data_IF_208296334091
#
_entry.id   IF_208296334091
#
_cell.length_a   1.000
_cell.length_b   1.000
_cell.length_c   1.000
_cell.angle_alpha   90.00
_cell.angle_beta   90.00
_cell.angle_gamma   90.00
#
_symmetry.space_group_name_H-M   'P 1'
#
loop_
_entity.id
_entity.type
_entity.pdbx_description
1 polymer ?
#
# COMPACT_ATOMS: atom_id res chain seq x y z
N UNK A 1 28.53 -68.50 -74.67
CA UNK A 1 27.12 -68.66 -74.83
C UNK A 1 26.52 -67.91 -73.15
N UNK A 2 25.86 -67.08 -73.03
CA UNK A 2 24.58 -66.28 -72.03
C UNK A 2 25.25 -65.99 -70.95
N UNK A 3 25.20 -64.69 -70.97
CA UNK A 3 24.84 -64.09 -69.94
C UNK A 3 24.02 -64.20 -68.76
N UNK A 4 24.82 -63.64 -67.56
CA UNK A 4 24.01 -63.57 -66.32
C UNK A 4 24.34 -62.04 -65.97
N UNK A 5 23.40 -61.29 -65.75
CA UNK A 5 23.03 -60.15 -65.56
C UNK A 5 23.06 -60.12 -63.76
N UNK A 6 23.89 -59.66 -62.54
CA UNK A 6 24.09 -60.14 -61.70
C UNK A 6 23.13 -58.20 -61.25
N UNK A 7 22.27 -58.19 -61.27
CA UNK A 7 21.29 -56.57 -60.47
C UNK A 7 22.32 -56.70 -58.78
N UNK A 8 23.15 -55.63 -58.28
CA UNK A 8 23.21 -55.23 -57.54
C UNK A 8 22.44 -54.33 -56.77
N UNK A 9 21.74 -55.15 -55.96
CA UNK A 9 20.71 -53.92 -55.52
C UNK A 9 21.31 -52.80 -54.39
N UNK A 10 21.58 -51.63 -54.26
CA UNK A 10 22.13 -50.32 -53.35
C UNK A 10 20.95 -50.51 -52.74
N UNK A 11 21.01 -50.81 -51.08
CA UNK A 11 20.42 -50.63 -50.14
C UNK A 11 20.36 -48.99 -49.65
N UNK A 12 19.99 -48.02 -49.83
CA UNK A 12 20.42 -46.70 -49.49
C UNK A 12 19.54 -46.95 -47.59
N UNK A 13 20.54 -47.33 -46.31
CA UNK A 13 20.27 -46.40 -45.22
C UNK A 13 19.87 -45.40 -44.87
N UNK A 14 18.43 -44.78 -45.21
CA UNK A 14 18.26 -43.32 -44.98
C UNK A 14 18.20 -43.43 -42.89
N UNK A 15 19.54 -42.82 -42.80
CA UNK A 15 19.65 -42.48 -41.55
C UNK A 15 18.49 -41.76 -40.55
N UNK A 16 17.59 -41.96 -40.46
CA UNK A 16 17.07 -40.59 -39.60
C UNK A 16 17.79 -40.34 -38.34
N UNK A 17 17.87 -39.53 -38.45
CA UNK A 17 18.51 -38.22 -37.42
C UNK A 17 17.63 -37.92 -36.83
N UNK A 18 17.31 -38.45 -35.70
CA UNK A 18 16.56 -37.88 -34.47
C UNK A 18 17.01 -36.89 -33.68
N UNK A 19 16.78 -35.57 -34.51
CA UNK A 19 16.96 -34.32 -33.67
C UNK A 19 16.91 -34.72 -31.87
N UNK A 20 17.17 -34.89 -31.04
CA UNK A 20 16.77 -34.68 -30.04
C UNK A 20 16.30 -33.05 -29.40
N UNK A 21 14.95 -33.41 -29.67
CA UNK A 21 14.60 -31.56 -29.26
C UNK A 21 14.61 -31.65 -28.22
N UNK A 22 15.51 -30.84 -26.97
CA UNK A 22 15.30 -30.80 -25.73
C UNK A 22 14.32 -30.47 -25.27
N UNK A 23 13.34 -30.47 -24.36
CA UNK A 23 11.89 -30.30 -24.16
C UNK A 23 12.87 -28.98 -23.27
N UNK A 24 11.91 -28.06 -23.71
CA UNK A 24 12.13 -26.86 -23.19
C UNK A 24 11.43 -26.73 -21.22
N UNK A 25 11.79 -26.97 -20.42
CA UNK A 25 11.51 -27.63 -18.98
C UNK A 25 10.87 -26.20 -18.17
N UNK A 26 10.45 -24.81 -19.29
CA UNK A 26 10.03 -24.55 -18.21
C UNK A 26 10.45 -22.84 -18.46
N UNK A 27 9.91 -21.83 -19.47
CA UNK A 27 10.02 -20.62 -19.23
C UNK A 27 9.44 -19.72 -18.53
N UNK A 28 9.82 -18.77 -17.61
CA UNK A 28 8.88 -17.75 -16.67
C UNK A 28 9.44 -16.44 -16.72
N UNK A 29 8.38 -15.46 -17.06
CA UNK A 29 8.80 -13.67 -16.98
C UNK A 29 8.74 -13.03 -15.34
N UNK A 30 9.77 -12.36 -15.23
CA UNK A 30 10.13 -11.83 -14.38
C UNK A 30 9.90 -10.13 -14.67
N UNK A 31 8.64 -9.44 -13.92
CA UNK A 31 9.40 -8.48 -14.44
C UNK A 31 9.09 -7.41 -12.79
N UNK A 32 10.85 -6.26 -13.17
CA UNK A 32 10.86 -5.90 -12.15
C UNK A 32 10.00 -4.22 -12.02
N UNK A 33 9.70 -3.49 -11.32
CA UNK A 33 9.16 -2.36 -11.79
C UNK A 33 9.40 -1.35 -10.07
N UNK A 34 9.97 -0.53 -10.35
CA UNK A 34 9.88 0.66 -9.22
C UNK A 34 10.18 2.16 -9.41
N UNK A 35 10.33 2.94 -8.96
CA UNK A 35 10.97 4.31 -9.06
C UNK A 35 12.24 4.93 -7.72
N UNK A 36 12.80 5.95 -8.88
CA UNK A 36 13.74 6.67 -8.02
C UNK A 36 13.30 8.18 -7.84
N UNK A 37 13.57 8.52 -6.68
CA UNK A 37 12.79 9.89 -5.50
C UNK A 37 13.57 10.09 -5.42
N UNK A 38 13.93 11.56 -5.51
CA UNK A 38 14.97 12.46 -4.41
C UNK A 38 13.89 12.79 -2.80
N UNK A 39 14.22 11.79 -2.12
CA UNK A 39 13.96 12.13 -0.86
C UNK A 39 14.88 11.88 0.23
N UNK A 40 15.33 12.35 1.30
CA UNK A 40 16.55 11.93 2.05
C UNK A 40 16.46 10.81 3.09
N UNK A 41 15.21 10.35 3.07
CA UNK A 41 14.99 9.38 4.13
C UNK A 41 14.05 7.72 2.94
N UNK A 42 14.71 6.69 3.17
CA UNK A 42 12.91 5.49 1.92
C UNK A 42 12.01 5.14 3.60
N UNK A 43 10.91 4.92 3.26
CA UNK A 43 10.26 4.49 3.83
C UNK A 43 9.99 3.08 4.13
N UNK A 44 9.88 2.78 5.36
CA UNK A 44 10.07 1.48 5.75
C UNK A 44 8.73 0.94 5.35
N UNK A 45 9.16 -0.82 4.26
CA UNK A 45 8.37 -1.40 3.58
C UNK A 45 6.93 -2.00 4.43
N UNK A 46 6.93 -2.27 5.66
CA UNK A 46 5.62 -2.48 6.69
C UNK A 46 5.07 -1.22 6.83
N UNK A 47 5.69 -0.25 6.29
CA UNK A 47 4.75 1.35 6.25
C UNK A 47 4.07 1.75 5.15
N UNK A 48 4.64 1.26 4.39
CA UNK A 48 4.22 1.82 2.72
C UNK A 48 2.52 1.15 2.56
N UNK A 49 2.28 -0.17 3.18
CA UNK A 49 1.19 -0.77 2.89
C UNK A 49 0.70 -1.34 4.19
N UNK A 50 0.34 -0.93 4.88
CA UNK A 50 -0.64 -1.50 6.33
C UNK A 50 -1.86 -1.17 6.63
N UNK A 51 -2.21 -1.84 7.49
CA UNK A 51 -3.75 -2.06 8.05
C UNK A 51 -3.81 -2.03 9.68
N UNK A 52 -4.87 -0.17 9.86
CA UNK A 52 -4.90 -0.19 11.07
C UNK A 52 -6.66 -0.35 11.28
N UNK A 53 -6.74 -1.21 12.34
CA UNK A 53 -7.80 -2.03 12.64
C UNK A 53 -8.56 -1.30 13.68
N UNK A 54 -9.19 -0.50 13.23
CA UNK A 54 -10.11 0.37 14.33
C UNK A 54 -11.34 -0.66 15.44
N UNK A 55 -11.24 -1.71 15.07
CA UNK A 55 -12.07 -2.99 15.72
C UNK A 55 -13.75 -2.21 16.02
N UNK A 56 -14.58 -3.04 16.78
CA UNK A 56 -15.92 -3.15 16.81
C UNK A 56 -15.87 -1.59 17.60
N UNK A 57 -16.77 -0.92 16.90
CA UNK A 57 -17.09 0.21 17.41
C UNK A 57 -18.78 0.61 17.89
N UNK A 58 -19.26 0.52 18.90
CA UNK A 58 -20.65 0.82 19.02
C UNK A 58 -21.33 1.88 18.34
N UNK A 59 -22.36 2.19 18.01
CA UNK A 59 -23.36 2.77 17.18
C UNK A 59 -23.51 4.13 18.23
N UNK A 60 -23.46 3.84 19.53
CA UNK A 60 -24.16 4.65 20.24
C UNK A 60 -22.75 5.74 20.76
N UNK A 61 -21.68 5.10 20.36
CA UNK A 61 -20.75 6.52 20.95
C UNK A 61 -19.83 7.36 19.42
N UNK A 62 -20.67 6.58 18.46
CA UNK A 62 -20.63 7.64 17.38
C UNK A 62 -21.68 8.79 17.01
N UNK A 63 -22.82 8.43 17.78
CA UNK A 63 -24.29 9.31 18.24
C UNK A 63 -23.97 10.97 18.26
N UNK A 64 -24.83 11.97 17.60
CA UNK A 64 -24.39 13.40 17.66
C UNK A 64 -22.73 14.02 17.29
N UNK A 65 -21.91 12.89 16.52
CA UNK A 65 -20.78 13.50 16.06
C UNK A 65 -19.77 12.76 17.25
N UNK A 66 -20.00 12.04 17.87
CA UNK A 66 -18.82 11.45 19.08
C UNK A 66 -17.89 10.68 18.25
N UNK A 67 -16.93 10.10 18.74
CA UNK A 67 -16.10 9.53 18.76
C UNK A 67 -15.42 7.82 19.35
N UNK A 68 -15.36 7.42 18.56
CA UNK A 68 -14.32 6.02 18.78
C UNK A 68 -13.15 5.87 19.24
N UNK A 69 -12.90 5.17 20.24
CA UNK A 69 -11.22 5.26 20.71
C UNK A 69 -10.10 5.21 20.09
N UNK A 70 -9.52 6.61 19.82
CA UNK A 70 -8.35 6.22 18.61
C UNK A 70 -7.68 5.31 18.70
N UNK A 71 -6.90 4.84 17.59
CA UNK A 71 -5.66 3.57 17.62
C UNK A 71 -4.28 3.95 16.80
N UNK A 72 -3.27 3.52 17.57
CA UNK A 72 -2.03 4.63 16.97
C UNK A 72 -1.62 3.79 15.24
N UNK A 73 -1.28 4.45 14.65
CA UNK A 73 -0.18 3.86 13.52
C UNK A 73 1.24 5.03 13.46
N UNK A 74 1.78 4.36 12.89
CA UNK A 74 2.75 4.97 12.60
C UNK A 74 3.76 4.72 11.15
N UNK A 75 4.56 5.43 10.64
CA UNK A 75 5.31 5.86 9.17
C UNK A 75 6.60 5.59 9.99
N UNK A 76 7.26 5.03 9.63
CA UNK A 76 8.54 4.45 9.80
C UNK A 76 9.22 4.74 8.64
N UNK A 77 10.57 6.05 8.94
CA UNK A 77 11.38 5.95 7.99
C UNK A 77 13.03 5.71 8.30
N UNK A 78 13.57 5.00 7.14
CA UNK A 78 15.07 4.15 7.39
C UNK A 78 15.68 5.10 6.39
N UNK A 79 17.17 4.67 6.78
CA UNK A 79 18.25 4.72 5.74
C UNK A 79 18.39 6.81 5.63
N UNK A 80 17.80 7.29 6.54
CA UNK A 80 17.65 9.13 6.45
C UNK A 80 19.06 9.33 5.95
N UNK A 81 19.54 10.11 5.49
CA UNK A 81 20.86 10.88 5.04
C UNK A 81 20.73 12.49 5.25
N UNK A 82 20.57 13.32 5.98
CA UNK A 82 20.18 14.35 6.71
C UNK A 82 21.62 15.09 7.16
N UNK A 83 22.14 15.82 6.68
CA UNK A 83 23.04 16.91 6.67
C UNK A 83 22.86 17.85 7.59
N UNK A 84 21.55 18.57 7.88
CA UNK A 84 20.35 19.04 8.74
C UNK A 84 19.05 18.78 9.00
N UNK A 85 18.77 19.30 10.20
CA UNK A 85 17.52 18.45 10.79
C UNK A 85 16.22 19.11 9.56
N UNK A 86 15.05 17.94 9.70
CA UNK A 86 14.42 18.21 8.46
C UNK A 86 12.99 18.31 9.18
N UNK A 87 11.90 19.34 8.48
CA UNK A 87 10.24 19.11 9.46
C UNK A 87 9.60 18.64 8.16
N UNK A 88 9.10 17.46 8.41
CA UNK A 88 8.16 16.11 7.67
C UNK A 88 6.90 16.44 7.73
N UNK A 89 6.27 16.68 6.99
CA UNK A 89 4.63 17.24 7.16
C UNK A 89 4.42 15.45 6.12
N UNK A 90 2.93 15.56 6.62
CA UNK A 90 2.33 14.03 5.80
C UNK A 90 0.84 14.51 5.23
N UNK A 91 0.74 14.30 4.36
CA UNK A 91 -0.74 14.75 3.57
C UNK A 91 -1.30 13.15 3.35
N UNK A 92 -2.57 13.06 3.53
CA UNK A 92 -3.43 11.94 3.48
C UNK A 92 -4.32 12.26 2.45
N UNK A 93 -4.32 11.50 1.58
CA UNK A 93 -5.43 11.39 0.44
C UNK A 93 -6.73 10.11 -0.03
N UNK A 94 -7.72 9.85 -0.03
CA UNK A 94 -8.27 9.29 -0.29
C UNK A 94 -9.89 9.69 -0.75
N UNK A 95 -10.96 8.80 -0.39
CA UNK A 95 -12.36 9.09 -0.31
C UNK A 95 -12.74 10.23 0.37
N UNK A 96 -13.74 11.23 -0.16
CA UNK A 96 -13.80 12.17 0.99
C UNK A 96 -15.10 11.76 1.38
N UNK A 97 -15.42 12.07 3.11
CA UNK A 97 -16.12 11.82 4.05
C UNK A 97 -16.58 13.61 4.44
N UNK A 98 -17.58 13.53 5.30
CA UNK A 98 -17.99 14.77 6.04
C UNK A 98 -17.11 15.30 6.76
N UNK A 99 -16.92 16.82 6.73
CA UNK A 99 -15.98 17.77 7.67
C UNK A 99 -14.69 17.74 7.18
N UNK A 100 -14.05 17.54 5.95
CA UNK A 100 -12.66 16.86 5.38
C UNK A 100 -12.26 15.91 6.28
N UNK A 101 -12.96 14.81 6.34
CA UNK A 101 -12.35 13.38 6.84
C UNK A 101 -12.15 12.07 5.87
N UNK A 102 -11.94 11.35 6.40
CA UNK A 102 -11.45 9.94 5.04
C UNK A 102 -13.07 9.15 5.21
N UNK A 103 -13.77 9.14 3.72
CA UNK A 103 -14.50 8.76 3.89
C UNK A 103 -14.77 6.78 4.36
N UNK A 104 -15.37 6.23 4.42
CA UNK A 104 -16.03 4.68 4.30
C UNK A 104 -16.57 4.41 3.20
N UNK A 105 -16.41 3.08 2.76
CA UNK A 105 -17.23 2.19 2.01
C UNK A 105 -17.32 0.80 2.50
N UNK A 106 -18.98 0.37 2.32
CA UNK A 106 -19.69 -1.08 3.18
C UNK A 106 -20.68 -1.10 3.39
N UNK A 107 -20.98 -1.49 4.24
CA UNK A 107 -22.45 -1.58 4.66
C UNK A 107 -22.67 -0.33 5.58
N UNK A 108 -21.78 -0.12 6.94
CA UNK A 108 -21.31 0.77 7.49
C UNK A 108 -22.09 2.35 6.98
N UNK A 109 -22.81 3.38 7.68
CA UNK A 109 -23.04 4.30 6.96
C UNK A 109 -22.85 5.65 8.56
N UNK A 110 -22.96 6.81 8.29
CA UNK A 110 -23.17 7.86 9.24
C UNK A 110 -21.89 8.03 10.21
N UNK A 111 -20.93 7.91 9.51
CA UNK A 111 -19.02 7.93 10.18
C UNK A 111 -18.42 7.84 8.83
N UNK A 112 -17.35 9.14 9.70
CA UNK A 112 -15.69 9.14 8.62
C UNK A 112 -15.06 8.81 9.44
N UNK A 113 -13.79 8.66 9.03
CA UNK A 113 -12.71 8.12 9.80
C UNK A 113 -12.11 9.53 10.04
N UNK A 114 -11.81 9.80 10.89
CA UNK A 114 -10.77 11.53 11.53
C UNK A 114 -9.19 10.48 11.90
N UNK A 115 -8.17 11.39 11.36
CA UNK A 115 -7.07 11.13 11.33
C UNK A 115 -5.89 12.48 11.70
N UNK A 116 -5.32 12.12 13.03
CA UNK A 116 -4.51 12.94 14.35
C UNK A 116 -2.78 12.81 13.96
N UNK A 117 -2.20 13.63 14.07
CA UNK A 117 -0.70 13.65 14.08
C UNK A 117 -0.54 13.01 15.64
N UNK A 118 0.94 13.29 16.28
CA UNK A 118 0.84 13.11 17.17
C UNK A 118 1.27 13.66 18.75
N UNK A 119 0.56 15.08 18.21
CA UNK A 119 -0.01 15.64 19.07
C UNK A 119 -1.72 15.71 19.10
N UNK A 120 -2.25 14.89 18.64
CA UNK A 120 -3.81 15.04 18.69
C UNK A 120 -4.37 15.80 17.55
N UNK A 121 -3.39 16.83 16.58
CA UNK A 121 -4.21 17.67 15.73
C UNK A 121 -4.91 16.93 14.72
N UNK A 122 -6.19 16.82 14.36
CA UNK A 122 -6.82 16.37 13.39
C UNK A 122 -6.37 16.94 11.81
N UNK A 123 -5.67 16.13 11.19
CA UNK A 123 -5.74 16.41 10.00
C UNK A 123 -6.36 15.91 8.77
N UNK A 124 -6.73 17.43 8.21
CA UNK A 124 -8.01 16.99 7.42
C UNK A 124 -7.44 16.68 5.37
N UNK A 125 -7.98 16.01 4.96
CA UNK A 125 -8.02 14.98 3.98
C UNK A 125 -7.45 16.08 2.95
N UNK A 126 -6.32 15.81 1.79
CA UNK A 126 -5.87 16.86 1.39
C UNK A 126 -4.61 17.84 2.10
N UNK A 127 -4.79 17.96 3.23
CA UNK A 127 -4.14 18.80 3.88
C UNK A 127 -3.04 18.37 4.65
N UNK A 128 -1.46 18.82 4.23
CA UNK A 128 -0.42 18.89 5.34
C UNK A 128 -0.92 18.80 6.62
N UNK A 129 -0.61 17.94 7.47
CA UNK A 129 -0.29 17.76 8.98
C UNK A 129 1.01 18.42 9.06
N UNK A 130 0.37 18.92 10.71
CA UNK A 130 1.67 19.89 11.40
C UNK A 130 3.36 18.60 11.22
N UNK A 131 3.94 19.79 10.88
CA UNK A 131 5.51 19.05 10.98
C UNK A 131 6.09 18.73 11.98
N UNK A 132 6.59 17.10 11.87
CA UNK A 132 7.43 16.74 12.81
C UNK A 132 8.67 16.72 12.50
N UNK A 133 9.92 17.19 13.43
CA UNK A 133 11.09 16.80 13.54
C UNK A 133 12.15 15.75 13.05
N UNK A 134 12.63 15.71 12.36
CA UNK A 134 13.54 14.65 11.96
C UNK A 134 15.26 15.51 12.77
N UNK A 135 16.05 14.64 13.28
CA UNK A 135 17.33 15.69 13.62
C UNK A 135 17.71 15.58 12.90
N UNK A 136 19.03 16.23 12.54
CA UNK A 136 20.44 16.45 11.67
C UNK A 136 21.01 15.22 12.21
N UNK A 137 21.37 13.90 11.45
CA UNK A 137 22.13 12.61 11.02
C UNK A 137 21.32 11.61 12.04
N UNK A 138 20.34 11.52 12.00
CA UNK A 138 19.49 10.30 12.02
C UNK A 138 19.22 9.40 11.19
N UNK A 139 19.56 8.26 11.08
CA UNK A 139 19.37 7.20 10.36
C UNK A 139 17.82 6.56 9.84
N UNK A 140 17.33 6.67 11.15
CA UNK A 140 15.72 6.38 11.03
C UNK A 140 15.06 7.79 11.65
N UNK A 141 13.62 7.32 11.69
CA UNK A 141 12.56 8.59 11.89
C UNK A 141 11.29 7.88 12.53
N UNK A 142 10.55 7.98 13.29
CA UNK A 142 9.17 7.77 13.58
C UNK A 142 8.33 8.78 13.45
N UNK A 143 7.45 8.69 12.29
CA UNK A 143 5.80 10.14 12.25
C UNK A 143 4.78 9.51 12.83
N UNK A 144 4.35 9.75 13.84
CA UNK A 144 3.02 9.18 14.69
C UNK A 144 2.16 9.61 14.42
N UNK A 145 0.92 8.50 14.29
CA UNK A 145 -0.26 9.20 13.80
C UNK A 145 -1.25 8.50 14.98
N UNK A 146 -2.45 8.67 14.47
CA UNK A 146 -3.84 7.84 15.13
C UNK A 146 -5.03 8.11 14.48
N UNK A 147 -6.05 6.92 14.42
CA UNK A 147 -7.12 7.29 13.85
C UNK A 147 -8.22 6.41 14.07
N UNK A 148 -9.36 7.27 14.32
CA UNK A 148 -10.79 6.74 14.92
C UNK A 148 -11.64 7.23 13.93
N UNK A 149 -12.91 6.49 14.19
CA UNK A 149 -14.52 6.82 13.88
C UNK A 149 -14.85 8.05 14.46
N UNK A 150 -15.60 9.06 13.66
CA UNK A 150 -16.31 10.27 14.16
C UNK A 150 -17.31 10.04 13.28
N UNK A 151 -18.95 10.45 14.11
CA UNK A 151 -19.89 10.36 13.76
C UNK A 151 -20.09 11.65 12.89
N UNK A 152 -21.00 11.41 11.90
CA UNK A 152 -21.07 13.06 11.05
C UNK A 152 -22.27 13.61 11.46
N UNK A 153 -22.53 13.76 12.52
CA UNK A 153 -23.51 13.93 12.83
C UNK A 153 -24.73 13.69 12.88
N UNK A 154 -26.18 13.95 13.70
CA UNK A 154 -27.32 13.35 13.50
C UNK A 154 -27.37 12.22 14.78
N UNK A 155 -29.20 11.96 14.43
CA UNK A 155 -29.49 11.31 15.37
C UNK A 155 -29.34 9.49 15.26
N UNK A 156 -29.67 8.54 15.79
CA UNK A 156 -29.65 7.52 16.13
C UNK A 156 -29.88 6.33 14.84
N UNK A 157 -30.50 7.11 13.95
CA UNK A 157 -30.89 6.64 12.26
C UNK A 157 -29.98 6.98 11.44
N UNK A 158 -29.23 7.93 11.86
CA UNK A 158 -28.37 7.97 10.75
C UNK A 158 -26.97 7.41 10.97
N UNK A 159 -26.84 6.28 11.79
CA UNK A 159 -25.28 5.25 12.04
C UNK A 159 -26.02 3.93 12.03
N UNK A 160 -25.81 3.68 10.62
CA UNK A 160 -26.16 2.48 10.32
C UNK A 160 -25.12 1.42 10.78
N UNK A 161 -25.51 0.29 11.33
CA UNK A 161 -24.28 -0.40 11.45
C UNK A 161 -24.05 -1.17 10.46
N UNK A 162 -22.83 -2.00 10.73
CA UNK A 162 -22.14 -2.98 8.82
C UNK A 162 -20.46 -2.40 8.95
N UNK A 163 -20.26 -3.34 8.20
CA UNK A 163 -19.08 -3.47 8.10
C UNK A 163 -18.27 -2.31 6.94
N UNK A 164 -16.94 -1.81 6.88
CA UNK A 164 -16.76 -0.50 6.71
C UNK A 164 -15.13 -1.26 6.26
N UNK A 165 -14.41 -0.27 4.94
CA UNK A 165 -13.21 -0.08 4.97
C UNK A 165 -12.87 0.84 4.15
N UNK A 166 -12.09 1.31 4.21
CA UNK A 166 -11.46 2.70 3.98
C UNK A 166 -10.23 2.48 3.00
N UNK A 167 -9.34 3.52 2.37
CA UNK A 167 -7.75 3.04 1.98
C UNK A 167 -7.80 5.14 1.98
N UNK A 168 -6.33 5.16 2.29
CA UNK A 168 -5.99 6.49 2.51
C UNK A 168 -4.39 6.16 2.13
N UNK A 169 -3.99 6.92 0.68
CA UNK A 169 -3.01 7.31 0.72
C UNK A 169 -2.00 8.51 0.94
N UNK A 170 -0.41 8.42 1.36
CA UNK A 170 -0.07 9.65 1.89
C UNK A 170 1.12 9.95 0.98
N UNK A 171 1.40 11.35 1.57
CA UNK A 171 2.75 11.42 1.14
C UNK A 171 3.21 12.49 1.87
N UNK A 172 4.86 12.11 1.89
CA UNK A 172 5.68 13.12 2.56
C UNK A 172 6.57 14.20 1.78
N UNK A 173 6.19 15.25 2.86
CA UNK A 173 7.07 16.12 1.94
C UNK A 173 8.36 16.42 3.65
N UNK A 174 9.48 17.11 2.63
CA UNK A 174 10.37 17.30 3.50
C UNK A 174 10.96 18.82 3.31
N UNK A 175 11.00 19.47 4.70
CA UNK A 175 11.22 20.71 4.74
C UNK A 175 12.49 21.34 5.49
#
# INVERSE_FOLDING_TARGET
MKLNKIMMAAVLAFGTISGAQAADEGHGKVTFTGSIIDAPCSIDPKSVDQTVDLGAVSNVSLLNGGNSDPKPFEIRLEKCSLDTAKTVTTTFDGAAGKNGLLGMTGDAKGASIAITDGSNNLIALGKPSAGQLISAGASEATLAFSAYLKGDGGDDKSIVPGKFQSVANFILNYK
#
